data_IF_151260123567
#
_entry.id   IF_151260123567
#
_cell.length_a   1.000
_cell.length_b   1.000
_cell.length_c   1.000
_cell.angle_alpha   90.00
_cell.angle_beta   90.00
_cell.angle_gamma   90.00
#
_symmetry.space_group_name_H-M   'P 1'
#
loop_
_entity.id
_entity.type
_entity.pdbx_description
1 polymer ?
#
# COMPACT_ATOMS: atom_id res chain seq x y z
N UNK A 1 -92.00 -25.67 -66.37
CA UNK A 1 -91.97 -25.65 -64.97
C UNK A 1 -90.72 -25.23 -64.26
N UNK A 2 -90.25 -24.37 -63.69
CA UNK A 2 -90.74 -23.70 -63.03
C UNK A 2 -91.20 -24.30 -61.42
N UNK A 3 -90.38 -23.96 -60.08
CA UNK A 3 -89.70 -23.53 -59.53
C UNK A 3 -89.75 -24.13 -58.20
N UNK A 4 -88.71 -23.65 -57.07
CA UNK A 4 -88.09 -22.20 -56.54
C UNK A 4 -87.06 -22.83 -55.73
N UNK A 5 -86.07 -22.02 -55.55
CA UNK A 5 -84.52 -21.81 -54.99
C UNK A 5 -84.63 -20.95 -53.69
N UNK A 6 -85.17 -21.78 -52.59
CA UNK A 6 -84.93 -21.12 -51.63
C UNK A 6 -83.78 -20.79 -50.88
N UNK A 7 -82.98 -19.74 -50.93
CA UNK A 7 -82.07 -18.90 -50.38
C UNK A 7 -81.95 -18.53 -48.60
N UNK A 8 -81.65 -19.24 -47.72
CA UNK A 8 -81.44 -18.88 -46.67
C UNK A 8 -79.94 -17.98 -46.52
N UNK A 9 -80.24 -16.46 -46.67
CA UNK A 9 -79.10 -15.92 -45.87
C UNK A 9 -79.31 -15.32 -44.67
N UNK A 10 -78.34 -16.07 -43.96
CA UNK A 10 -78.18 -15.59 -42.57
C UNK A 10 -76.98 -14.74 -42.21
N UNK A 11 -77.60 -13.51 -41.85
CA UNK A 11 -76.93 -12.61 -41.84
C UNK A 11 -76.19 -12.49 -40.18
N UNK A 12 -74.99 -12.91 -40.43
CA UNK A 12 -74.25 -12.92 -39.52
C UNK A 12 -74.17 -11.52 -38.58
N UNK A 13 -74.27 -10.92 -38.17
CA UNK A 13 -74.08 -9.89 -37.40
C UNK A 13 -72.53 -9.89 -36.58
N UNK A 14 -71.93 -9.84 -37.06
CA UNK A 14 -70.66 -9.88 -36.37
C UNK A 14 -70.33 -8.61 -35.33
N UNK A 15 -71.05 -8.68 -34.35
CA UNK A 15 -71.01 -7.70 -33.46
C UNK A 15 -69.53 -7.51 -33.11
N UNK A 16 -68.80 -6.66 -33.76
CA UNK A 16 -67.72 -5.99 -33.39
C UNK A 16 -67.42 -5.41 -31.68
N UNK A 17 -67.06 -6.23 -31.00
CA UNK A 17 -66.99 -5.19 -29.93
C UNK A 17 -65.59 -3.87 -30.44
N UNK A 18 -66.31 -2.81 -29.85
CA UNK A 18 -65.42 -1.74 -30.28
C UNK A 18 -64.31 -1.45 -29.00
N UNK A 19 -64.22 -2.37 -27.98
CA UNK A 19 -63.04 -2.57 -27.33
C UNK A 19 -62.39 -3.48 -26.89
N UNK A 20 -62.26 -4.82 -28.08
CA UNK A 20 -61.50 -6.06 -28.15
C UNK A 20 -60.04 -5.18 -29.13
N UNK A 21 -60.00 -4.08 -29.81
CA UNK A 21 -59.46 -4.05 -31.07
C UNK A 21 -57.87 -3.23 -30.06
N UNK A 22 -58.14 -2.54 -29.00
CA UNK A 22 -57.35 -1.68 -28.48
C UNK A 22 -56.32 -1.89 -27.38
N UNK A 23 -56.23 -3.56 -27.07
CA UNK A 23 -55.57 -4.05 -25.80
C UNK A 23 -54.65 -4.62 -26.65
N UNK A 24 -54.39 -5.58 -27.95
CA UNK A 24 -53.18 -6.13 -28.60
C UNK A 24 -52.77 -5.34 -29.45
N UNK A 25 -51.75 -4.15 -28.78
CA UNK A 25 -50.51 -4.32 -29.59
C UNK A 25 -49.32 -2.83 -28.59
N UNK A 26 -49.58 -2.61 -28.04
CA UNK A 26 -48.58 -1.47 -26.84
C UNK A 26 -47.77 -2.59 -25.82
N UNK A 27 -47.54 -3.98 -26.24
CA UNK A 27 -46.13 -4.45 -26.08
C UNK A 27 -45.09 -4.06 -27.04
N UNK A 28 -44.80 -3.19 -26.62
CA UNK A 28 -43.38 -2.58 -27.04
C UNK A 28 -42.60 -3.58 -27.43
N UNK A 29 -42.32 -3.72 -28.78
CA UNK A 29 -41.25 -4.71 -29.43
C UNK A 29 -39.64 -4.29 -29.07
N UNK A 30 -39.27 -5.01 -27.96
CA UNK A 30 -37.84 -4.62 -27.77
C UNK A 30 -37.28 -4.90 -28.49
N UNK A 31 -36.48 -4.09 -29.37
CA UNK A 31 -35.77 -4.74 -30.73
C UNK A 31 -34.46 -5.77 -30.12
N UNK A 32 -34.83 -6.85 -29.89
CA UNK A 32 -33.07 -7.61 -29.75
C UNK A 32 -32.29 -7.50 -30.32
N UNK A 33 -31.87 -6.78 -31.40
CA UNK A 33 -30.76 -6.54 -31.95
C UNK A 33 -30.10 -5.18 -30.78
N UNK A 34 -30.93 -4.14 -30.80
CA UNK A 34 -30.55 -3.14 -30.24
C UNK A 34 -30.24 -3.37 -28.79
N UNK A 35 -31.01 -4.25 -28.09
CA UNK A 35 -30.71 -4.54 -26.83
C UNK A 35 -29.14 -5.42 -26.94
N UNK A 36 -29.09 -6.49 -28.04
CA UNK A 36 -27.79 -7.19 -27.75
C UNK A 36 -26.38 -6.18 -28.15
N UNK A 37 -26.48 -5.23 -29.03
CA UNK A 37 -25.78 -3.79 -29.14
C UNK A 37 -25.16 -3.45 -27.70
N UNK A 38 -26.68 -2.97 -27.64
CA UNK A 38 -26.31 -2.11 -26.00
C UNK A 38 -25.58 -3.24 -24.72
N UNK A 39 -26.11 -4.60 -24.88
CA UNK A 39 -25.29 -5.57 -24.21
C UNK A 39 -23.47 -5.30 -24.52
N UNK A 40 -23.32 -5.33 -25.83
CA UNK A 40 -21.98 -5.59 -26.29
C UNK A 40 -20.99 -4.60 -25.88
N UNK A 41 -21.61 -3.02 -26.00
CA UNK A 41 -21.12 -2.14 -25.71
C UNK A 41 -20.75 -2.00 -24.77
N UNK A 42 -21.73 -2.26 -23.38
CA UNK A 42 -21.47 -2.61 -21.77
C UNK A 42 -19.93 -3.43 -21.62
N UNK A 43 -20.86 -4.16 -21.90
CA UNK A 43 -19.31 -5.37 -22.08
C UNK A 43 -17.70 -5.08 -22.60
N UNK A 44 -17.34 -4.29 -23.84
CA UNK A 44 -16.51 -4.14 -24.13
C UNK A 44 -16.01 -2.71 -22.81
N UNK A 45 -16.92 -1.88 -22.57
CA UNK A 45 -16.56 -0.79 -21.72
C UNK A 45 -16.33 -1.36 -20.54
N UNK A 46 -16.78 -2.14 -20.13
CA UNK A 46 -16.57 -2.89 -18.66
C UNK A 46 -15.03 -3.57 -18.80
N UNK A 47 -14.46 -4.48 -19.73
CA UNK A 47 -13.43 -4.95 -19.77
C UNK A 47 -12.56 -3.90 -20.13
N UNK A 48 -12.51 -2.26 -20.95
CA UNK A 48 -11.69 -1.56 -21.06
C UNK A 48 -11.43 -0.88 -19.90
N UNK A 49 -12.62 -0.95 -19.08
CA UNK A 49 -12.27 -0.38 -17.69
C UNK A 49 -11.14 -1.14 -16.71
N UNK A 50 -11.78 -2.33 -16.36
CA UNK A 50 -10.48 -3.09 -15.95
C UNK A 50 -9.35 -3.54 -16.35
N UNK A 51 -9.00 -3.56 -17.54
CA UNK A 51 -7.79 -3.35 -18.27
C UNK A 51 -6.96 -1.70 -17.47
N UNK A 52 -7.95 -0.97 -17.72
CA UNK A 52 -7.21 0.44 -17.81
C UNK A 52 -7.06 0.33 -15.91
N UNK A 53 -7.86 -0.26 -15.07
CA UNK A 53 -8.21 -0.20 -13.72
C UNK A 53 -6.64 -1.15 -13.54
N UNK A 54 -6.14 -2.18 -14.02
CA UNK A 54 -5.38 -3.06 -13.72
C UNK A 54 -3.98 -2.02 -13.87
N UNK A 55 -3.54 -1.49 -14.84
CA UNK A 55 -2.52 -0.76 -15.04
C UNK A 55 -2.26 0.41 -14.50
N UNK A 56 -3.48 0.88 -13.73
CA UNK A 56 -3.37 1.87 -12.30
C UNK A 56 -2.78 1.26 -11.35
N UNK A 57 -3.08 0.19 -10.91
CA UNK A 57 -2.86 -0.81 -10.08
C UNK A 57 -1.15 -1.06 -10.08
N UNK A 58 -0.68 -1.19 -11.39
CA UNK A 58 0.89 -1.31 -11.33
C UNK A 58 1.33 -0.55 -11.44
N UNK A 59 0.96 1.21 -11.98
CA UNK A 59 1.59 2.27 -12.02
C UNK A 59 1.38 2.79 -10.24
N UNK A 60 0.92 2.28 -9.74
CA UNK A 60 0.73 2.55 -7.91
C UNK A 60 1.83 1.60 -7.22
N UNK A 61 1.98 0.62 -7.68
CA UNK A 61 2.76 -0.44 -7.27
C UNK A 61 4.61 0.05 -7.17
N UNK A 62 4.30 0.85 -8.67
CA UNK A 62 5.76 1.03 -8.94
C UNK A 62 6.28 2.45 -8.31
N UNK A 63 5.43 3.20 -7.95
CA UNK A 63 5.19 4.07 -7.29
C UNK A 63 5.38 4.04 -5.42
N UNK A 64 4.57 3.07 -4.77
CA UNK A 64 4.71 2.62 -3.92
C UNK A 64 6.34 2.50 -3.47
N UNK A 65 6.76 1.33 -4.75
CA UNK A 65 8.69 1.27 -4.64
C UNK A 65 9.65 2.17 -4.33
N UNK A 66 9.35 3.24 -5.18
CA UNK A 66 9.86 4.66 -5.19
C UNK A 66 10.03 5.06 -3.47
N UNK A 67 8.31 5.70 -3.57
CA UNK A 67 8.08 5.55 -1.82
C UNK A 67 9.24 4.73 -0.66
N UNK A 68 8.85 3.58 -1.36
CA UNK A 68 9.72 2.80 0.02
C UNK A 68 11.34 3.16 -0.28
N UNK A 69 12.12 3.10 -1.38
CA UNK A 69 13.53 3.55 -1.34
C UNK A 69 13.66 4.58 -0.23
N UNK A 70 12.71 5.73 -0.97
CA UNK A 70 13.18 7.13 -0.42
C UNK A 70 13.08 7.18 0.88
N UNK A 71 11.84 6.00 1.40
CA UNK A 71 12.01 6.02 2.80
C UNK A 71 13.09 5.71 3.67
N UNK A 72 13.42 4.05 2.98
CA UNK A 72 14.80 4.00 3.60
C UNK A 72 16.03 5.05 3.72
N UNK A 73 16.53 5.64 2.14
CA UNK A 73 16.96 6.28 2.52
C UNK A 73 17.31 7.81 3.80
N UNK A 74 15.62 8.01 3.93
CA UNK A 74 15.52 8.73 4.89
C UNK A 74 15.47 8.63 6.08
N UNK A 75 15.70 7.23 6.80
CA UNK A 75 15.28 6.45 7.76
C UNK A 75 16.71 6.42 7.73
N UNK A 76 18.11 6.20 7.11
CA UNK A 76 19.43 6.13 7.45
C UNK A 76 19.84 7.32 7.32
N UNK A 77 19.20 8.35 7.34
CA UNK A 77 20.12 10.02 7.36
C UNK A 77 19.27 9.82 8.88
N UNK A 78 18.10 9.82 9.64
CA UNK A 78 17.70 10.01 10.34
C UNK A 78 18.83 9.42 11.35
N UNK A 79 18.87 7.89 11.39
CA UNK A 79 20.21 7.32 11.91
C UNK A 79 21.46 7.88 12.20
N UNK A 80 21.84 8.61 11.10
CA UNK A 80 23.56 8.80 11.01
C UNK A 80 22.97 10.56 11.92
N UNK A 81 22.44 10.77 11.47
CA UNK A 81 22.02 12.26 12.65
C UNK A 81 22.12 11.97 13.94
N UNK A 82 21.41 10.87 14.32
CA UNK A 82 21.52 10.43 15.75
C UNK A 82 22.53 10.08 16.41
N UNK A 83 23.18 9.37 15.74
CA UNK A 83 24.52 8.71 16.07
C UNK A 83 25.61 10.06 15.67
N UNK A 84 25.72 10.67 15.00
CA UNK A 84 26.11 12.04 15.00
C UNK A 84 26.00 13.34 16.07
N UNK A 85 25.22 13.42 16.86
CA UNK A 85 24.13 13.66 17.98
C UNK A 85 24.86 13.46 19.13
N UNK A 86 24.57 11.81 19.65
CA UNK A 86 25.22 11.06 20.70
C UNK A 86 26.70 11.87 20.58
N UNK A 87 27.48 11.42 19.38
CA UNK A 87 28.61 10.99 19.76
C UNK A 87 29.23 13.27 19.79
N UNK A 88 28.47 13.87 19.03
CA UNK A 88 28.54 15.30 19.42
C UNK A 88 28.47 15.63 21.34
N UNK A 89 27.38 14.89 21.69
CA UNK A 89 27.33 14.52 23.54
C UNK A 89 28.47 14.07 24.14
N UNK A 90 29.08 13.07 23.47
CA UNK A 90 30.13 12.72 24.08
C UNK A 90 31.55 13.26 24.29
N UNK A 91 31.69 13.95 22.73
CA UNK A 91 32.55 14.82 22.67
C UNK A 91 32.53 16.17 23.68
N UNK A 92 31.69 16.70 23.44
CA UNK A 92 31.35 18.20 24.55
C UNK A 92 31.39 17.41 25.75
N UNK A 93 31.15 16.13 26.41
CA UNK A 93 31.62 16.31 27.87
C UNK A 93 33.28 16.17 28.27
N UNK A 94 33.81 15.62 27.13
CA UNK A 94 35.45 15.24 27.25
C UNK A 94 35.52 16.99 26.91
N UNK A 95 35.46 17.66 26.40
CA UNK A 95 35.74 18.94 25.78
C UNK A 95 35.72 19.77 27.16
N UNK A 96 34.33 19.55 27.91
CA UNK A 96 33.78 20.80 29.19
C UNK A 96 35.42 20.08 30.41
N UNK A 97 35.72 19.39 30.36
CA UNK A 97 36.58 18.44 31.45
C UNK A 97 38.17 18.77 31.23
N UNK A 98 38.42 19.04 30.31
CA UNK A 98 39.90 19.80 29.27
C UNK A 98 39.37 21.48 29.57
N UNK A 99 38.52 21.90 29.01
CA UNK A 99 38.13 23.31 29.40
C UNK A 99 37.88 23.43 31.61
N UNK A 100 37.45 22.72 31.60
CA UNK A 100 37.60 22.69 33.75
C UNK A 100 38.92 22.38 33.78
N UNK A 101 39.88 21.59 33.49
CA UNK A 101 40.96 21.02 33.64
C UNK A 101 42.01 22.37 33.00
N UNK A 102 41.64 22.98 32.11
CA UNK A 102 42.63 24.36 32.01
C UNK A 102 42.34 25.66 33.18
N UNK A 103 40.57 25.54 33.02
CA UNK A 103 41.09 26.91 34.37
C UNK A 103 41.61 26.62 35.59
N UNK A 104 41.68 24.90 35.74
CA UNK A 104 42.09 24.16 36.92
C UNK A 104 43.88 24.24 37.10
N UNK A 105 44.60 24.31 36.08
CA UNK A 105 46.04 24.91 35.87
C UNK A 105 46.21 25.87 36.26
N UNK A 106 45.32 26.92 36.37
CA UNK A 106 45.82 28.11 37.06
C UNK A 106 45.58 28.25 38.25
N UNK A 107 45.33 27.06 39.11
CA UNK A 107 44.54 26.75 39.95
C UNK A 107 44.95 25.22 40.76
N UNK A 108 46.03 24.95 40.34
CA UNK A 108 46.06 23.25 41.24
C UNK A 108 47.32 23.20 41.62
N UNK A 109 47.81 23.79 42.61
CA UNK A 109 48.53 22.74 43.30
C UNK A 109 48.25 21.44 44.55
N UNK A 110 47.09 21.53 44.40
CA UNK A 110 46.50 21.07 45.80
C UNK A 110 45.20 20.14 45.49
N UNK A 111 44.43 19.45 44.68
CA UNK A 111 43.52 18.52 45.02
C UNK A 111 43.38 17.34 44.53
N UNK A 112 44.59 16.33 44.67
CA UNK A 112 44.70 14.79 44.00
C UNK A 112 43.83 13.55 44.99
N UNK A 113 42.66 14.02 44.86
CA UNK A 113 41.67 13.02 45.60
C UNK A 113 40.29 12.65 45.74
N UNK A 114 39.70 12.33 44.37
CA UNK A 114 38.74 11.02 44.87
C UNK A 114 38.16 9.91 43.50
N UNK A 115 38.03 8.74 44.13
CA UNK A 115 37.46 7.50 43.09
C UNK A 115 36.70 7.80 42.15
N UNK A 116 36.45 7.24 40.95
CA UNK A 116 35.22 6.82 39.70
C UNK A 116 34.12 5.71 39.97
N UNK A 117 32.40 6.50 39.74
CA UNK A 117 31.90 5.38 39.96
C UNK A 117 31.24 4.27 38.65
N UNK A 118 30.92 3.54 39.19
CA UNK A 118 30.63 2.18 38.36
C UNK A 118 29.71 2.49 36.90
N UNK A 119 29.64 2.47 35.80
CA UNK A 119 28.81 1.98 34.20
C UNK A 119 27.89 0.18 34.57
N UNK A 120 26.44 1.13 34.60
CA UNK A 120 25.61 -0.02 33.86
C UNK A 120 25.42 0.04 33.07
N UNK A 121 25.37 -1.07 32.35
CA UNK A 121 24.91 -1.39 30.85
C UNK A 121 23.57 -1.80 30.76
N UNK A 122 22.73 -0.86 30.11
CA UNK A 122 20.99 -1.47 29.90
C UNK A 122 21.16 -2.35 28.22
N UNK A 123 20.52 -3.19 28.93
CA UNK A 123 20.34 -4.49 28.37
C UNK A 123 18.84 -4.68 27.01
N UNK A 124 19.26 -4.46 25.58
CA UNK A 124 17.90 -4.01 24.52
C UNK A 124 17.88 -5.78 24.38
N UNK A 125 16.23 -5.88 24.55
CA UNK A 125 16.19 -7.32 24.17
C UNK A 125 15.89 -6.90 22.31
N UNK A 126 15.96 -8.06 21.80
CA UNK A 126 15.44 -8.17 20.22
C UNK A 126 14.00 -7.95 19.89
N UNK A 127 13.50 -7.33 19.67
CA UNK A 127 11.89 -7.51 18.83
C UNK A 127 12.04 -8.03 17.96
N UNK A 128 10.83 -8.59 17.29
CA UNK A 128 10.61 -9.50 16.64
C UNK A 128 10.97 -8.66 15.07
N UNK A 129 11.79 -9.27 13.98
CA UNK A 129 11.73 -8.41 12.78
C UNK A 129 10.45 -8.11 12.00
N UNK A 130 9.69 -7.28 12.58
CA UNK A 130 8.60 -6.86 11.79
C UNK A 130 9.12 -6.45 10.06
N UNK A 131 8.31 -6.29 8.87
CA UNK A 131 8.75 -6.43 7.89
C UNK A 131 9.22 -5.23 7.06
N UNK A 132 10.20 -4.55 7.47
CA UNK A 132 10.49 -3.25 7.51
C UNK A 132 10.54 -2.80 5.53
N UNK A 133 10.77 -1.48 5.06
CA UNK A 133 10.55 -1.18 3.67
C UNK A 133 11.98 -1.79 3.04
N UNK A 134 12.78 -2.24 3.60
CA UNK A 134 13.65 -3.25 2.92
C UNK A 134 13.38 -4.58 2.32
N UNK A 135 12.54 -5.14 2.77
CA UNK A 135 11.61 -6.53 2.60
C UNK A 135 10.85 -6.08 1.27
N UNK A 136 10.11 -5.15 1.60
CA UNK A 136 8.94 -4.76 0.30
C UNK A 136 10.20 -4.20 -1.14
N UNK A 137 11.64 -4.03 -0.73
CA UNK A 137 12.25 -3.70 -1.73
C UNK A 137 12.88 -4.96 -2.54
N UNK A 138 13.12 -5.94 -1.47
CA UNK A 138 13.86 -6.94 -1.73
C UNK A 138 12.72 -8.30 -2.79
N UNK A 139 11.49 -7.82 -2.12
CA UNK A 139 10.52 -8.87 -2.47
C UNK A 139 10.15 -8.10 -4.41
N UNK A 140 10.12 -7.23 -4.45
CA UNK A 140 10.11 -6.43 -5.71
C UNK A 140 11.31 -6.63 -6.57
N UNK A 141 12.17 -7.34 -6.23
CA UNK A 141 13.50 -7.68 -6.79
C UNK A 141 13.19 -9.09 -7.62
N UNK A 142 12.66 -9.16 -8.75
CA UNK A 142 12.48 -10.60 -9.43
C UNK A 142 13.24 -11.19 -9.03
N UNK A 143 13.05 -12.92 -9.36
CA UNK A 143 13.90 -13.62 -9.35
C UNK A 143 13.72 -14.23 -10.82
N UNK A 144 15.18 -13.98 -11.20
CA UNK A 144 15.29 -14.52 -12.52
C UNK A 144 14.61 -15.71 -12.50
N UNK A 145 14.01 -16.48 -13.68
CA UNK A 145 13.72 -17.78 -14.22
C UNK A 145 15.19 -18.57 -14.65
N UNK A 146 15.43 -18.38 -13.70
CA UNK A 146 16.72 -19.74 -13.49
C UNK A 146 15.97 -21.39 -12.88
N UNK A 147 16.14 -22.24 -14.50
CA UNK A 147 16.00 -23.46 -14.67
C UNK A 147 16.18 -24.37 -13.38
N UNK A 148 15.26 -24.77 -12.18
CA UNK A 148 15.86 -25.34 -11.19
C UNK A 148 14.81 -26.64 -10.88
N UNK A 149 14.69 -28.05 -11.34
CA UNK A 149 14.45 -29.20 -11.36
C UNK A 149 12.78 -29.07 -9.93
N UNK A 150 12.53 -30.30 -10.71
CA UNK A 150 11.49 -31.26 -9.87
C UNK A 150 11.97 -32.07 -8.92
N UNK A 151 11.32 -31.48 -7.64
CA UNK A 151 11.54 -32.60 -6.76
C UNK A 151 10.22 -32.66 -6.14
N UNK A 152 9.53 -33.90 -6.05
CA UNK A 152 8.49 -33.98 -5.33
C UNK A 152 8.36 -33.63 -3.93
N UNK A 153 7.53 -33.17 -3.68
CA UNK A 153 6.91 -33.01 -1.65
C UNK A 153 5.43 -33.00 -1.87
N UNK A 154 5.01 -33.79 -1.68
CA UNK A 154 3.37 -34.40 -1.26
C UNK A 154 3.41 -33.59 -0.49
N UNK A 155 2.02 -32.73 0.04
CA UNK A 155 0.88 -32.10 0.76
C UNK A 155 -0.26 -32.59 0.41
N UNK A 156 -0.78 -33.16 1.39
CA UNK A 156 -2.14 -33.25 1.38
C UNK A 156 -3.10 -32.42 0.90
N UNK A 157 -4.02 -32.84 -0.13
CA UNK A 157 -5.10 -32.14 -0.52
C UNK A 157 -5.62 -31.55 0.27
N UNK A 158 -6.01 -30.84 0.90
CA UNK A 158 -7.64 -30.15 1.61
C UNK A 158 -8.66 -30.32 0.76
N UNK A 159 -9.82 -30.73 1.19
CA UNK A 159 -11.17 -31.15 0.20
C UNK A 159 -11.46 -29.88 0.48
N UNK A 160 -11.48 -28.86 -1.04
CA UNK A 160 -11.84 -27.87 -1.38
C UNK A 160 -13.03 -28.30 -2.16
N UNK A 161 -14.38 -28.15 -1.61
CA UNK A 161 -15.37 -28.16 -1.88
C UNK A 161 -15.45 -27.24 -3.13
N UNK A 162 -16.05 -27.98 -4.00
CA UNK A 162 -15.62 -27.25 -5.65
C UNK A 162 -17.15 -26.85 -5.47
N UNK A 163 -17.06 -25.34 -5.52
CA UNK A 163 -18.18 -25.06 -5.71
C UNK A 163 -18.02 -24.11 -7.07
N UNK A 164 -19.22 -25.05 -7.82
CA UNK A 164 -19.37 -25.07 -8.84
C UNK A 164 -18.75 -23.04 -9.48
N UNK A 165 -17.88 -23.32 -9.52
CA UNK A 165 -17.12 -21.88 -10.36
C UNK A 165 -18.43 -22.57 -12.12
N UNK A 166 -19.69 -21.87 -11.98
CA UNK A 166 -20.40 -21.75 -13.18
C UNK A 166 -19.24 -21.56 -14.06
N UNK A 167 -18.35 -22.19 -14.79
CA UNK A 167 -17.67 -21.38 -16.06
C UNK A 167 -18.49 -21.44 -17.14
N UNK A 168 -18.15 -19.72 -16.77
CA UNK A 168 -19.11 -19.23 -17.49
C UNK A 168 -18.74 -19.55 -18.88
N UNK A 169 -19.67 -19.74 -20.30
CA UNK A 169 -19.31 -20.26 -21.06
C UNK A 169 -19.21 -19.29 -22.16
N UNK A 170 -19.16 -17.83 -21.56
CA UNK A 170 -19.22 -16.83 -22.28
C UNK A 170 -17.63 -16.23 -22.50
N UNK A 171 -16.58 -16.40 -23.73
CA UNK A 171 -15.39 -15.75 -23.41
C UNK A 171 -15.64 -14.59 -22.66
N UNK A 172 -16.75 -13.16 -22.79
CA UNK A 172 -16.44 -11.90 -22.07
C UNK A 172 -16.11 -12.28 -20.92
N UNK A 173 -16.96 -12.90 -20.05
CA UNK A 173 -17.11 -12.96 -18.56
C UNK A 173 -16.06 -13.40 -18.24
N UNK A 174 -15.33 -14.63 -18.95
CA UNK A 174 -14.10 -15.30 -18.14
C UNK A 174 -13.05 -14.01 -18.27
N UNK A 175 -12.80 -13.50 -19.25
CA UNK A 175 -11.66 -12.31 -19.36
C UNK A 175 -12.11 -11.23 -18.23
N UNK A 176 -13.08 -10.81 -17.92
CA UNK A 176 -13.71 -10.06 -17.07
C UNK A 176 -13.21 -10.87 -15.47
N UNK A 177 -13.72 -11.98 -14.97
CA UNK A 177 -13.40 -12.67 -13.99
C UNK A 177 -12.27 -12.39 -13.81
N UNK A 178 -10.79 -12.73 -14.43
CA UNK A 178 -9.72 -13.07 -14.52
C UNK A 178 -8.75 -12.15 -13.99
N UNK A 179 -9.67 -10.65 -15.17
CA UNK A 179 -9.00 -8.89 -15.25
C UNK A 179 -9.34 -9.06 -13.49
N UNK A 180 -10.57 -9.07 -12.75
CA UNK A 180 -11.26 -8.77 -11.59
C UNK A 180 -10.21 -9.10 -10.37
N UNK A 181 -9.68 -10.94 -10.70
CA UNK A 181 -9.08 -11.74 -9.80
C UNK A 181 -7.55 -11.01 -9.55
N UNK A 182 -7.02 -10.58 -11.00
CA UNK A 182 -5.83 -9.69 -11.17
C UNK A 182 -5.76 -8.30 -10.02
N UNK A 183 -6.99 -7.34 -10.41
CA UNK A 183 -7.24 -6.19 -9.47
C UNK A 183 -7.28 -6.77 -8.32
N UNK A 184 -7.89 -7.74 -7.36
CA UNK A 184 -7.92 -8.25 -6.29
C UNK A 184 -6.76 -8.39 -5.78
N UNK A 185 -5.71 -9.22 -6.24
CA UNK A 185 -4.75 -9.48 -6.36
C UNK A 185 -3.62 -8.37 -6.14
N UNK A 186 -3.65 -7.37 -6.52
CA UNK A 186 -3.00 -6.05 -7.08
C UNK A 186 -3.05 -5.10 -6.16
N UNK A 187 -4.79 -5.12 -5.67
CA UNK A 187 -5.36 -3.96 -4.66
C UNK A 187 -4.62 -4.48 -2.86
N UNK A 188 -4.74 -6.58 -3.05
CA UNK A 188 -3.96 -6.86 -2.06
C UNK A 188 -2.90 -6.56 -1.44
N UNK A 189 -1.78 -6.58 -2.48
CA UNK A 189 -0.07 -6.22 -2.90
C UNK A 189 -0.32 -4.46 -2.62
N UNK A 190 -1.18 -3.75 -3.03
CA UNK A 190 -1.28 -2.22 -2.72
C UNK A 190 -1.41 -2.14 -1.22
N UNK A 191 -1.97 -2.68 -0.58
CA UNK A 191 -2.46 -2.65 1.03
C UNK A 191 -1.54 -2.89 1.81
N UNK A 192 -0.81 -3.64 0.88
CA UNK A 192 0.70 -4.29 1.73
C UNK A 192 1.35 -3.70 1.81
N UNK A 193 1.54 -2.97 0.57
CA UNK A 193 2.41 -1.90 0.13
C UNK A 193 2.54 -0.58 1.41
N UNK A 194 1.40 -0.33 1.44
CA UNK A 194 0.62 1.14 2.19
C UNK A 194 1.32 0.75 3.65
N UNK A 195 0.80 0.13 4.12
CA UNK A 195 0.75 -0.95 5.43
C UNK A 195 2.57 -0.43 5.75
N UNK A 196 3.15 -1.28 5.30
CA UNK A 196 4.91 -0.78 5.33
C UNK A 196 5.32 0.55 5.19
N UNK A 197 4.94 1.09 4.67
CA UNK A 197 5.53 2.63 3.84
C UNK A 197 4.75 3.35 5.26
N UNK A 198 3.28 3.09 5.77
CA UNK A 198 2.86 3.75 7.05
C UNK A 198 3.84 3.16 8.03
N UNK A 199 4.11 2.20 8.48
CA UNK A 199 4.84 1.66 9.26
C UNK A 199 6.39 2.12 9.49
N UNK A 200 7.25 2.47 8.26
CA UNK A 200 8.10 3.46 8.39
C UNK A 200 8.47 4.80 8.42
N UNK A 201 7.01 5.24 8.22
CA UNK A 201 6.63 7.19 8.18
C UNK A 201 6.45 7.40 9.67
N UNK A 202 5.80 6.27 10.61
CA UNK A 202 5.40 6.46 12.18
C UNK A 202 6.61 6.16 12.76
N UNK A 203 7.46 4.80 12.21
CA UNK A 203 8.74 5.07 13.00
C UNK A 203 9.63 6.36 13.06
N UNK A 204 9.87 6.97 11.86
CA UNK A 204 10.50 8.25 11.38
C UNK A 204 10.15 9.28 12.19
N UNK A 205 8.37 9.34 12.27
CA UNK A 205 7.92 10.27 13.29
C UNK A 205 8.32 10.22 14.19
N UNK A 206 8.35 9.23 15.01
CA UNK A 206 8.95 8.83 16.36
C UNK A 206 10.10 9.21 16.32
N UNK A 207 11.29 9.18 15.84
CA UNK A 207 12.70 9.36 15.77
C UNK A 207 12.82 10.83 15.71
N UNK A 208 11.67 11.85 15.13
CA UNK A 208 12.74 13.19 14.82
C UNK A 208 12.07 14.05 15.93
N UNK A 209 10.96 13.46 16.78
CA UNK A 209 11.02 14.63 18.50
C UNK A 209 12.48 13.82 18.74
N UNK A 210 12.92 12.83 19.00
CA UNK A 210 14.31 12.56 19.69
C UNK A 210 15.65 13.34 19.16
N UNK A 211 15.39 13.47 17.91
CA UNK A 211 16.61 13.84 16.71
C UNK A 211 16.53 15.95 17.40
N UNK A 212 15.52 16.57 17.04
CA UNK A 212 15.29 17.53 17.36
C UNK A 212 15.90 17.96 19.46
N UNK A 213 15.25 17.29 20.15
CA UNK A 213 15.90 17.38 21.14
C UNK A 213 17.41 17.24 21.64
N UNK A 214 17.32 16.49 20.72
CA UNK A 214 19.33 16.11 21.33
C UNK A 214 19.88 16.84 20.35
N UNK A 215 19.47 17.78 19.22
CA UNK A 215 20.21 18.49 18.19
C UNK A 215 19.88 19.96 19.78
N UNK A 216 18.92 20.58 20.23
CA UNK A 216 18.96 21.40 21.04
C UNK A 216 19.74 21.44 21.94
N UNK A 217 19.93 20.22 22.56
CA UNK A 217 21.59 20.42 23.53
C UNK A 217 22.53 20.02 22.96
N UNK A 218 22.46 19.23 21.92
CA UNK A 218 23.93 19.77 21.37
C UNK A 218 24.24 20.99 21.00
N UNK A 219 23.41 21.94 20.29
CA UNK A 219 24.10 23.22 19.84
C UNK A 219 24.18 24.09 21.54
N UNK A 220 23.21 23.89 22.66
CA UNK A 220 23.36 24.35 23.87
C UNK A 220 24.73 23.97 24.34
N UNK A 221 25.12 23.36 24.23
CA UNK A 221 26.69 22.35 24.72
C UNK A 221 27.83 23.32 23.93
N UNK A 222 27.66 23.05 22.53
CA UNK A 222 28.64 23.16 21.44
C UNK A 222 29.01 25.21 22.10
N UNK A 223 27.89 25.81 21.74
CA UNK A 223 27.80 27.48 22.06
C UNK A 223 28.34 27.43 23.71
N UNK A 224 28.26 26.95 24.53
CA UNK A 224 28.55 26.96 25.79
C UNK A 224 30.09 26.99 26.27
N UNK A 225 30.45 25.66 25.51
CA UNK A 225 32.04 25.46 25.37
C UNK A 225 32.51 26.45 24.54
N UNK A 226 32.33 26.88 23.12
CA UNK A 226 32.65 28.20 22.35
C UNK A 226 32.92 29.59 23.40
N UNK A 227 32.10 29.53 24.29
CA UNK A 227 31.96 30.92 25.03
C UNK A 227 33.04 30.69 26.05
N UNK A 228 33.32 29.35 26.92
CA UNK A 228 34.23 29.58 27.77
C UNK A 228 35.77 29.02 26.96
N UNK A 229 35.92 28.54 25.68
CA UNK A 229 37.20 28.88 25.59
C UNK A 229 37.52 30.70 24.79
N UNK A 230 36.56 30.98 24.60
CA UNK A 230 36.72 32.58 23.95
C UNK A 230 37.23 33.43 25.81
N UNK A 231 36.42 32.91 26.61
CA UNK A 231 37.06 33.55 28.15
C UNK A 231 38.57 33.18 28.33
N UNK A 232 38.51 32.06 28.06
CA UNK A 232 40.47 31.33 28.10
C UNK A 232 41.52 32.18 27.84
N UNK A 233 40.96 32.44 26.43
CA UNK A 233 41.91 32.87 25.19
C UNK A 233 42.03 34.54 25.62
N UNK A 234 41.48 35.35 26.26
CA UNK A 234 41.66 37.31 26.76
C UNK A 234 42.18 36.98 27.97
#
# INVERSE_FOLDING_TARGET
MAAYRGTNRGKNTHRHNPFEDELEDDFEHVDKDLLQRQMRDTQQRSLDSTKRSLALIEDSHDVAIKTAEELQYQGEQLNRIESNLDAIHEDMAVANRHISSMKSVFNTMTNYFKKPPKQTASHDSPLEPERGVGDMLASSSFPTPNRARQTGQNYPQVNQISSSASTSHDPYERELNENLSHMSRGLGRLKEDALVLGQEVDRQNEQLPRITMKTDIADIKVTKARKEVQKLLK
#
